data_IF_333337410730
#
_entry.id   IF_333337410730
#
_cell.length_a   1.000
_cell.length_b   1.000
_cell.length_c   1.000
_cell.angle_alpha   90.00
_cell.angle_beta   90.00
_cell.angle_gamma   90.00
#
_symmetry.space_group_name_H-M   'P 1'
#
loop_
_entity.id
_entity.type
_entity.pdbx_description
1 polymer ?
2 non-polymer ?
3 non-polymer ?
4 water ?
#
# COMPACT_ATOMS: atom_id res chain seq x y z
N UNK A 1 11.56 1.24 14.85
CA UNK A 1 10.59 2.37 14.59
C UNK A 1 9.40 1.93 13.73
N UNK A 2 9.52 0.83 13.01
CA UNK A 2 8.43 0.35 12.12
C UNK A 2 7.53 -0.64 12.86
N UNK A 3 7.84 -0.96 14.12
CA UNK A 3 7.37 -2.26 14.65
C UNK A 3 5.86 -2.32 14.83
N UNK A 4 5.17 -1.21 15.04
CA UNK A 4 3.71 -1.31 15.21
C UNK A 4 3.00 -1.59 13.90
N UNK A 5 3.70 -1.43 12.75
CA UNK A 5 3.12 -1.77 11.46
C UNK A 5 3.18 -3.28 11.17
N UNK A 6 4.02 -4.02 11.89
CA UNK A 6 4.29 -5.41 11.52
C UNK A 6 3.09 -6.28 11.82
N UNK A 7 2.86 -7.25 10.99
CA UNK A 7 1.83 -8.26 11.19
C UNK A 7 0.96 -8.42 9.99
N UNK A 8 -0.18 -9.06 10.22
CA UNK A 8 -1.14 -9.42 9.18
C UNK A 8 -2.37 -8.53 9.34
N UNK A 9 -2.78 -7.91 8.26
CA UNK A 9 -3.82 -6.88 8.24
C UNK A 9 -4.85 -7.22 7.18
N UNK A 10 -6.11 -6.98 7.48
CA UNK A 10 -7.21 -7.31 6.57
C UNK A 10 -7.96 -6.04 6.21
N UNK A 11 -8.34 -5.86 4.95
CA UNK A 11 -9.10 -4.68 4.53
C UNK A 11 -10.50 -4.71 5.12
N UNK A 12 -10.90 -3.61 5.76
CA UNK A 12 -12.22 -3.49 6.36
C UNK A 12 -12.99 -2.24 5.94
N UNK A 13 -12.40 -1.34 5.15
CA UNK A 13 -13.08 -0.15 4.64
C UNK A 13 -12.31 0.36 3.45
N UNK A 14 -13.01 0.92 2.47
CA UNK A 14 -12.33 1.52 1.32
C UNK A 14 -13.15 2.68 0.81
N UNK A 15 -12.46 3.82 0.61
CA UNK A 15 -13.09 5.03 0.09
C UNK A 15 -12.27 5.55 -1.10
N UNK A 16 -12.96 5.75 -2.22
CA UNK A 16 -12.39 6.38 -3.41
C UNK A 16 -11.33 5.51 -4.10
N UNK A 17 -11.35 4.20 -3.90
CA UNK A 17 -10.37 3.35 -4.60
C UNK A 17 -10.59 3.35 -6.08
N UNK A 18 -11.84 3.38 -6.54
CA UNK A 18 -12.07 3.45 -7.98
C UNK A 18 -11.46 4.73 -8.57
N UNK A 19 -11.60 5.86 -7.88
CA UNK A 19 -11.00 7.11 -8.35
C UNK A 19 -9.48 6.93 -8.51
N UNK A 20 -8.84 6.35 -7.53
CA UNK A 20 -7.40 6.17 -7.55
C UNK A 20 -6.98 5.27 -8.72
N UNK A 21 -7.66 4.11 -8.84
CA UNK A 21 -7.33 3.21 -9.94
C UNK A 21 -7.57 3.87 -11.30
N UNK A 22 -8.67 4.59 -11.44
CA UNK A 22 -8.95 5.23 -12.72
C UNK A 22 -7.86 6.25 -13.03
N UNK A 23 -7.40 7.00 -12.04
CA UNK A 23 -6.35 7.99 -12.25
C UNK A 23 -5.06 7.34 -12.78
N UNK A 24 -4.78 6.13 -12.31
CA UNK A 24 -3.63 5.35 -12.78
C UNK A 24 -3.88 4.71 -14.14
N UNK A 25 -5.06 4.84 -14.72
CA UNK A 25 -5.31 4.23 -16.01
C UNK A 25 -5.72 2.77 -15.97
N UNK A 26 -6.12 2.27 -14.82
CA UNK A 26 -6.61 0.89 -14.71
C UNK A 26 -7.92 0.76 -15.46
N UNK A 27 -8.08 -0.28 -16.25
CA UNK A 27 -9.28 -0.53 -17.02
C UNK A 27 -10.49 -0.86 -16.17
N UNK A 28 -11.68 -0.66 -16.77
CA UNK A 28 -12.91 -0.77 -15.97
C UNK A 28 -13.09 -2.17 -15.42
N UNK A 29 -12.71 -3.19 -16.15
CA UNK A 29 -12.97 -4.58 -15.69
C UNK A 29 -12.12 -4.90 -14.50
N UNK A 30 -10.87 -4.45 -14.52
CA UNK A 30 -9.98 -4.64 -13.36
C UNK A 30 -10.50 -3.84 -12.18
N UNK A 31 -10.95 -2.61 -12.42
CA UNK A 31 -11.48 -1.80 -11.31
C UNK A 31 -12.67 -2.49 -10.68
N UNK A 32 -13.50 -3.10 -11.50
CA UNK A 32 -14.71 -3.75 -11.02
C UNK A 32 -14.32 -4.90 -10.05
N UNK A 33 -13.41 -5.77 -10.46
CA UNK A 33 -12.99 -6.87 -9.58
C UNK A 33 -12.32 -6.32 -8.34
N UNK A 34 -11.40 -5.38 -8.53
CA UNK A 34 -10.66 -4.83 -7.41
C UNK A 34 -11.57 -4.17 -6.38
N UNK A 35 -12.69 -3.60 -6.81
CA UNK A 35 -13.62 -2.90 -5.90
C UNK A 35 -14.30 -3.87 -4.93
N UNK A 36 -14.25 -5.16 -5.24
CA UNK A 36 -14.91 -6.18 -4.42
C UNK A 36 -13.89 -7.09 -3.74
N UNK A 37 -12.63 -6.81 -3.87
CA UNK A 37 -11.57 -7.63 -3.29
C UNK A 37 -11.21 -7.05 -1.91
N UNK A 38 -10.86 -7.92 -0.95
CA UNK A 38 -10.42 -7.47 0.38
C UNK A 38 -9.03 -8.07 0.64
N UNK A 39 -7.99 -7.40 0.26
CA UNK A 39 -6.67 -7.98 0.43
C UNK A 39 -6.28 -8.15 1.88
N UNK A 40 -5.32 -9.06 2.03
CA UNK A 40 -4.56 -9.24 3.25
C UNK A 40 -3.16 -8.69 3.01
N UNK A 41 -2.71 -7.79 3.88
CA UNK A 41 -1.35 -7.27 3.79
C UNK A 41 -0.56 -7.80 4.97
N UNK A 42 0.62 -8.33 4.66
CA UNK A 42 1.50 -8.92 5.67
C UNK A 42 2.79 -8.10 5.62
N UNK A 43 3.18 -7.54 6.76
CA UNK A 43 4.40 -6.71 6.85
C UNK A 43 5.31 -7.40 7.83
N UNK A 44 6.49 -7.81 7.37
CA UNK A 44 7.47 -8.51 8.23
C UNK A 44 8.85 -7.84 8.13
N UNK A 45 9.63 -7.92 9.16
CA UNK A 45 11.01 -7.42 9.04
C UNK A 45 11.98 -8.49 9.47
N UNK A 46 13.15 -8.37 8.89
CA UNK A 46 14.31 -9.20 9.23
C UNK A 46 15.50 -8.25 9.21
N UNK A 47 15.90 -7.80 10.40
CA UNK A 47 16.88 -6.75 10.44
C UNK A 47 16.39 -5.52 9.75
N UNK A 48 17.21 -4.98 8.88
CA UNK A 48 16.87 -3.77 8.14
C UNK A 48 15.99 -4.02 6.93
N UNK A 49 15.61 -5.24 6.65
CA UNK A 49 14.84 -5.53 5.44
C UNK A 49 13.38 -5.77 5.82
N UNK A 50 12.50 -4.99 5.22
CA UNK A 50 11.07 -5.18 5.32
C UNK A 50 10.57 -5.92 4.11
N UNK A 51 9.57 -6.78 4.33
CA UNK A 51 8.86 -7.45 3.26
C UNK A 51 7.38 -7.18 3.43
N UNK A 52 6.75 -6.72 2.36
CA UNK A 52 5.32 -6.35 2.38
C UNK A 52 4.65 -7.20 1.31
N UNK A 53 3.78 -8.10 1.76
CA UNK A 53 3.01 -8.98 0.90
C UNK A 53 1.58 -8.45 0.83
N UNK A 54 0.99 -8.50 -0.36
CA UNK A 54 -0.44 -8.16 -0.52
C UNK A 54 -1.08 -9.35 -1.22
N UNK A 55 -2.01 -10.00 -0.53
CA UNK A 55 -2.63 -11.24 -1.05
C UNK A 55 -4.13 -11.04 -1.26
N UNK A 56 -4.63 -11.61 -2.35
CA UNK A 56 -6.09 -11.52 -2.59
C UNK A 56 -6.48 -12.63 -3.54
N UNK A 57 -7.79 -12.75 -3.74
CA UNK A 57 -8.31 -13.72 -4.73
C UNK A 57 -8.07 -13.19 -6.15
N UNK A 58 -7.58 -11.96 -6.30
CA UNK A 58 -7.37 -11.39 -7.66
C UNK A 58 -5.88 -11.18 -7.93
N UNK A 59 -5.30 -10.16 -7.31
CA UNK A 59 -3.87 -9.81 -7.51
C UNK A 59 -3.06 -10.07 -6.23
N UNK A 60 -1.84 -10.58 -6.42
CA UNK A 60 -0.89 -10.86 -5.31
C UNK A 60 0.42 -10.17 -5.65
N UNK A 61 1.00 -9.49 -4.65
CA UNK A 61 2.28 -8.83 -4.82
C UNK A 61 3.17 -9.09 -3.59
N UNK A 62 4.46 -8.89 -3.78
CA UNK A 62 5.42 -8.89 -2.69
C UNK A 62 6.56 -7.98 -3.04
N UNK A 63 6.97 -7.15 -2.08
CA UNK A 63 8.16 -6.31 -2.21
C UNK A 63 9.02 -6.48 -0.98
N UNK A 64 10.33 -6.38 -1.17
CA UNK A 64 11.27 -6.28 -0.06
C UNK A 64 12.14 -5.04 -0.26
N UNK A 65 12.44 -4.37 0.84
CA UNK A 65 13.17 -3.10 0.76
C UNK A 65 13.81 -2.80 2.10
N UNK A 66 14.84 -1.95 2.04
CA UNK A 66 15.37 -1.25 3.23
C UNK A 66 14.78 0.14 3.28
N UNK A 67 14.40 0.63 4.48
CA UNK A 67 13.92 1.97 4.59
C UNK A 67 14.98 2.93 4.05
N UNK A 68 14.53 3.89 3.27
CA UNK A 68 15.42 4.92 2.79
C UNK A 68 16.32 4.56 1.66
N UNK A 69 16.13 3.39 1.05
CA UNK A 69 16.97 2.94 -0.05
C UNK A 69 16.06 2.64 -1.24
N UNK A 70 16.31 3.26 -2.37
CA UNK A 70 15.46 3.07 -3.54
C UNK A 70 15.51 1.60 -4.00
N UNK A 71 14.38 1.15 -4.54
CA UNK A 71 14.27 -0.19 -5.09
C UNK A 71 13.38 -0.13 -6.33
N UNK A 72 13.64 -1.06 -7.26
CA UNK A 72 12.76 -1.26 -8.40
C UNK A 72 11.52 -2.04 -7.93
N UNK A 73 10.36 -1.68 -8.50
CA UNK A 73 9.11 -2.34 -8.18
C UNK A 73 8.28 -2.45 -9.45
N UNK A 74 7.56 -3.57 -9.57
CA UNK A 74 6.55 -3.75 -10.62
C UNK A 74 5.22 -3.91 -9.93
N UNK A 75 4.34 -2.93 -10.09
CA UNK A 75 3.12 -2.86 -9.31
C UNK A 75 2.09 -3.88 -9.79
N UNK A 76 1.00 -4.00 -9.05
CA UNK A 76 -0.05 -4.96 -9.38
C UNK A 76 -0.66 -4.66 -10.75
N UNK A 77 -0.66 -3.38 -11.14
CA UNK A 77 -1.20 -2.90 -12.44
C UNK A 77 -0.08 -2.81 -13.47
N UNK A 78 1.07 -3.43 -13.17
CA UNK A 78 2.19 -3.59 -14.15
C UNK A 78 2.96 -2.30 -14.44
N UNK A 79 2.93 -1.32 -13.54
CA UNK A 79 3.81 -0.15 -13.73
C UNK A 79 5.21 -0.53 -13.21
N UNK A 80 6.24 -0.18 -13.96
CA UNK A 80 7.63 -0.38 -13.53
C UNK A 80 8.12 0.93 -12.95
N UNK A 81 8.28 0.95 -11.65
CA UNK A 81 8.49 2.21 -10.90
C UNK A 81 9.78 2.14 -10.10
N UNK A 82 10.25 3.32 -9.72
CA UNK A 82 11.35 3.49 -8.77
C UNK A 82 10.69 3.87 -7.45
N UNK A 83 10.97 3.10 -6.43
CA UNK A 83 10.27 3.24 -5.14
C UNK A 83 11.23 3.52 -4.01
N UNK A 84 10.70 4.19 -2.99
CA UNK A 84 11.41 4.35 -1.73
C UNK A 84 10.37 4.40 -0.63
N UNK A 85 10.69 3.76 0.49
CA UNK A 85 9.81 3.75 1.65
C UNK A 85 10.60 4.35 2.82
N UNK A 86 9.95 5.25 3.54
CA UNK A 86 10.63 5.87 4.69
C UNK A 86 9.59 6.15 5.78
N UNK A 87 10.07 6.28 7.00
CA UNK A 87 9.19 6.73 8.09
C UNK A 87 9.24 8.24 8.18
N UNK A 88 8.07 8.82 8.27
CA UNK A 88 7.93 10.29 8.25
C UNK A 88 6.79 10.61 9.18
N UNK A 89 7.06 11.25 10.31
CA UNK A 89 5.98 11.55 11.25
C UNK A 89 5.32 10.33 11.81
N UNK A 90 6.09 9.23 11.89
CA UNK A 90 5.54 7.95 12.35
C UNK A 90 4.75 7.19 11.32
N UNK A 91 4.64 7.73 10.12
CA UNK A 91 3.91 7.12 9.01
C UNK A 91 4.90 6.41 8.11
N UNK A 92 4.49 5.30 7.55
CA UNK A 92 5.30 4.59 6.57
C UNK A 92 4.93 5.17 5.21
N UNK A 93 5.83 5.92 4.55
CA UNK A 93 5.54 6.63 3.30
C UNK A 93 6.25 5.93 2.16
N UNK A 94 5.48 5.40 1.23
CA UNK A 94 6.00 4.72 0.04
C UNK A 94 5.74 5.65 -1.15
N UNK A 95 6.81 6.08 -1.81
CA UNK A 95 6.74 6.94 -2.99
C UNK A 95 7.17 6.11 -4.20
N UNK A 96 6.32 6.10 -5.24
CA UNK A 96 6.62 5.45 -6.52
C UNK A 96 6.75 6.54 -7.59
N UNK A 97 7.77 6.40 -8.43
CA UNK A 97 8.06 7.35 -9.51
C UNK A 97 8.19 6.58 -10.83
N UNK A 98 7.55 7.06 -11.88
CA UNK A 98 7.70 6.48 -13.21
C UNK A 98 7.23 7.50 -14.21
N UNK A 99 7.92 7.59 -15.33
CA UNK A 99 7.43 8.44 -16.46
C UNK A 99 7.18 9.86 -15.98
N UNK A 100 7.94 10.36 -14.99
CA UNK A 100 7.72 11.68 -14.43
C UNK A 100 6.52 11.82 -13.50
N UNK A 101 5.73 10.76 -13.37
CA UNK A 101 4.57 10.68 -12.49
C UNK A 101 5.03 10.22 -11.12
N UNK A 102 4.16 10.47 -10.15
CA UNK A 102 4.38 9.98 -8.79
C UNK A 102 3.07 9.53 -8.20
N UNK A 103 3.16 8.57 -7.28
CA UNK A 103 2.04 8.26 -6.38
C UNK A 103 2.61 7.94 -5.04
N UNK A 104 1.85 8.29 -4.01
CA UNK A 104 2.25 7.97 -2.63
C UNK A 104 1.22 7.02 -2.01
N UNK A 105 1.78 6.10 -1.23
CA UNK A 105 1.04 5.10 -0.44
C UNK A 105 1.48 5.33 0.99
N UNK A 106 0.64 5.95 1.80
CA UNK A 106 1.03 6.38 3.13
C UNK A 106 0.25 5.57 4.15
N UNK A 107 0.96 4.92 5.08
CA UNK A 107 0.33 4.10 6.11
C UNK A 107 0.53 4.76 7.48
N UNK A 108 -0.53 4.83 8.24
CA UNK A 108 -0.42 5.34 9.59
C UNK A 108 -1.36 4.55 10.47
N UNK A 109 -0.99 4.52 11.72
CA UNK A 109 -1.77 3.81 12.72
C UNK A 109 -2.61 4.80 13.47
N UNK A 110 -3.87 4.56 13.50
CA UNK A 110 -4.84 5.41 14.23
C UNK A 110 -5.75 4.46 15.01
N UNK A 111 -5.68 4.57 16.33
CA UNK A 111 -6.51 3.73 17.21
C UNK A 111 -6.35 2.25 16.87
N UNK A 112 -5.13 1.83 16.59
CA UNK A 112 -4.84 0.42 16.31
C UNK A 112 -5.19 -0.06 14.92
N UNK A 113 -5.78 0.79 14.10
CA UNK A 113 -6.10 0.43 12.70
C UNK A 113 -5.02 1.01 11.82
N UNK A 114 -4.78 0.36 10.70
CA UNK A 114 -3.77 0.75 9.69
C UNK A 114 -4.54 1.50 8.58
N UNK A 115 -4.31 2.82 8.45
CA UNK A 115 -4.97 3.64 7.45
C UNK A 115 -3.97 3.86 6.32
N UNK A 116 -4.34 3.39 5.13
CA UNK A 116 -3.53 3.53 3.91
C UNK A 116 -4.17 4.62 3.07
N UNK A 117 -3.43 5.69 2.81
CA UNK A 117 -3.89 6.78 1.98
C UNK A 117 -3.10 6.73 0.67
N UNK A 118 -3.81 6.62 -0.45
CA UNK A 118 -3.25 6.49 -1.79
C UNK A 118 -3.57 7.77 -2.55
N UNK A 119 -2.53 8.44 -3.07
CA UNK A 119 -2.74 9.70 -3.79
C UNK A 119 -2.07 9.60 -5.14
N UNK A 120 -2.80 9.92 -6.20
CA UNK A 120 -2.24 10.05 -7.55
C UNK A 120 -3.05 11.13 -8.23
N UNK A 121 -2.38 12.08 -8.89
CA UNK A 121 -3.14 13.18 -9.48
C UNK A 121 -3.90 13.90 -8.36
N UNK A 122 -5.18 14.11 -8.58
CA UNK A 122 -6.02 14.69 -7.55
C UNK A 122 -6.73 13.63 -6.71
N UNK A 123 -6.66 12.37 -7.10
CA UNK A 123 -7.40 11.29 -6.45
C UNK A 123 -6.75 10.94 -5.10
N UNK A 124 -7.59 10.84 -4.08
CA UNK A 124 -7.14 10.48 -2.74
C UNK A 124 -8.06 9.37 -2.24
N UNK A 125 -7.50 8.19 -2.02
CA UNK A 125 -8.22 7.01 -1.53
C UNK A 125 -7.75 6.69 -0.15
N UNK A 126 -8.68 6.28 0.71
CA UNK A 126 -8.38 5.86 2.06
C UNK A 126 -8.87 4.42 2.26
N UNK A 127 -7.95 3.53 2.60
CA UNK A 127 -8.24 2.10 2.83
C UNK A 127 -7.89 1.85 4.30
N UNK A 128 -8.78 1.18 5.01
CA UNK A 128 -8.55 0.88 6.42
C UNK A 128 -8.37 -0.62 6.59
N UNK A 129 -7.32 -0.98 7.31
CA UNK A 129 -6.99 -2.37 7.60
C UNK A 129 -7.03 -2.59 9.10
N UNK A 130 -7.47 -3.78 9.47
CA UNK A 130 -7.57 -4.22 10.89
C UNK A 130 -6.58 -5.37 11.07
N UNK A 131 -5.96 -5.43 12.24
CA UNK A 131 -4.94 -6.45 12.49
C UNK A 131 -5.60 -7.79 12.74
N UNK A 132 -5.07 -8.81 12.13
CA UNK A 132 -5.33 -10.23 12.44
C UNK A 132 -4.37 -10.75 13.53
N UNK A 133 -4.97 -11.55 14.43
CA UNK A 133 -4.33 -12.14 15.59
C UNK A 133 -3.39 -13.19 15.09
X LIG B 1 -4.94 -3.07 -9.83
X LIG B 1 -4.64 -2.46 -8.45
X LIG B 1 -3.57 -1.37 -8.46
X LIG B 1 -4.89 -1.86 -0.48
X LIG B 1 -2.74 -2.36 -0.76
X LIG B 1 -2.83 -0.33 -4.69
X LIG B 1 -3.17 -1.19 -5.89
X LIG B 1 -3.82 -1.95 -1.15
X LIG B 1 -3.33 -0.41 -7.30
X LIG B 1 -2.67 -1.01 -3.32
X LIG B 1 -3.90 -1.60 -2.66
X LIG B 1 -5.31 -2.17 -10.75
X LIG B 1 -5.80 -4.04 -9.65
X LIG B 1 -3.88 -3.64 -10.36
X LIG B 1 -5.79 -1.97 -8.01
X LIG B 1 -4.22 -3.43 -7.69
X LIG B 1 -2.41 -1.93 -8.79
X LIG B 1 -3.77 -0.46 -9.52
X LIG B 1 -2.30 0.35 -7.46
X LIG B 1 -4.42 0.28 -7.18
X LIG B 1 -4.34 -1.78 -5.59
X LIG B 1 -2.19 -2.13 -6.07
X LIG B 1 -1.60 0.30 -4.98
X LIG B 1 -3.65 0.65 -4.69
X LIG B 1 -1.61 -1.74 -3.40
X LIG B 1 -2.36 0.03 -2.49
X LIG B 1 -4.97 -0.94 -2.97
X LIG B 1 -3.95 -2.90 -3.33
X LIG C 1 -18.47 -12.41 1.19
X LIG C 1 -17.41 -11.51 1.58
X LIG C 1 -17.49 -10.86 2.97
X LIG C 1 -16.23 -10.29 3.33
X LIG C 1 -15.61 -10.96 4.44
X LIG C 1 -14.26 -10.37 4.82
X LIG C 1 -14.37 -9.01 5.29
X LIG C 1 -15.02 -8.85 6.54
X LIG C 1 -14.93 -7.39 6.91
X LIG C 1 -15.60 -6.59 5.93
X LIG C 1 -15.78 -5.25 6.42
X LIG C 1 -16.32 -4.35 5.33
X LIG C 1 -15.36 -4.25 4.26
X LIG C 1 -15.71 -3.13 3.46
X LIG C 1 -14.74 -2.92 2.35
X LIG C 1 -15.11 -3.74 1.26
X LIG C 1 -14.19 -3.58 0.19
X LIG C 1 -14.54 -4.50 -0.95
X LIG C 1 -15.83 -4.15 -1.47
#
# INVERSE_FOLDING_TARGET
>A
MVDAFLGTWKLVDSKNFDDYMKSLGVGFATRQVASMTKPTTIIEKNGDILTLKTHSTFKNTEISFKLGVEFDETTADDRKVKSIVTLDGGKLVHLQKWDGQETTLVRELIDGKLILTLTHGTAVCTRTYEKEA
>B hetero
1 4I6 C9 C8 C7 O1 O2 C4 C5 C1 C6 C3 C2 F93 F91 F92 F81 F82 F71 F72 F61 F62 F51 F52 F41 F42 F31 F32 F21 F22
>C hetero
1 P6G O1 C2 C3 O4 C5 C6 O7 C8 C9 O10 C11 C12 O13 C14 C15 O16 C17 C18 O19
#
